data_IF_151412188627
#
_entry.id   IF_151412188627
#
_cell.length_a   1.000
_cell.length_b   1.000
_cell.length_c   1.000
_cell.angle_alpha   90.00
_cell.angle_beta   90.00
_cell.angle_gamma   90.00
#
_symmetry.space_group_name_H-M   'P 1'
#
loop_
_entity.id
_entity.type
_entity.pdbx_description
1 polymer ?
#
# COMPACT_ATOMS: atom_id res chain seq x y z
N UNK A 1 8.19 -25.71 -22.77
CA UNK A 1 7.39 -25.14 -21.51
C UNK A 1 6.33 -24.28 -22.09
N UNK A 2 5.21 -24.42 -21.08
CA UNK A 2 3.46 -24.39 -21.78
C UNK A 2 3.65 -22.80 -21.25
N UNK A 3 3.12 -22.14 -22.58
CA UNK A 3 3.53 -20.43 -22.66
C UNK A 3 2.48 -19.39 -21.94
N UNK A 4 3.14 -18.31 -21.29
CA UNK A 4 3.07 -17.56 -20.08
C UNK A 4 1.74 -17.12 -20.52
N UNK A 5 1.00 -16.93 -21.98
CA UNK A 5 -0.35 -16.60 -22.20
C UNK A 5 -1.31 -17.68 -22.02
N UNK A 6 -0.92 -19.39 -21.79
CA UNK A 6 -1.87 -20.27 -21.50
C UNK A 6 -1.81 -20.18 -19.94
N UNK A 7 -0.72 -20.34 -19.35
CA UNK A 7 -0.88 -20.39 -17.70
C UNK A 7 -1.82 -18.46 -17.11
N UNK A 8 -2.01 -18.00 -17.98
CA UNK A 8 -2.30 -16.60 -17.23
C UNK A 8 -4.26 -17.04 -17.57
N UNK A 9 -4.25 -17.64 -18.73
CA UNK A 9 -5.64 -18.01 -18.84
C UNK A 9 -6.43 -19.14 -17.97
N UNK A 10 -5.33 -20.04 -17.77
CA UNK A 10 -5.75 -21.33 -17.12
C UNK A 10 -5.95 -20.18 -15.25
N UNK A 11 -4.81 -19.21 -15.20
CA UNK A 11 -5.31 -18.91 -14.19
C UNK A 11 -6.75 -18.01 -13.37
N UNK A 12 -7.03 -17.38 -14.47
CA UNK A 12 -8.16 -16.51 -14.35
C UNK A 12 -9.59 -17.89 -14.76
N UNK A 13 -9.05 -18.44 -15.28
CA UNK A 13 -10.16 -19.38 -15.42
C UNK A 13 -10.08 -20.31 -13.76
N UNK A 14 -9.84 -20.33 -13.03
CA UNK A 14 -9.51 -21.13 -11.69
C UNK A 14 -9.70 -20.21 -10.61
N UNK A 15 -9.83 -18.92 -10.86
CA UNK A 15 -10.33 -18.10 -10.24
C UNK A 15 -11.56 -17.68 -10.15
N UNK A 16 -11.84 -17.53 -11.40
CA UNK A 16 -13.58 -18.03 -11.72
C UNK A 16 -14.24 -18.56 -11.53
N UNK A 17 -13.66 -19.84 -11.47
CA UNK A 17 -14.43 -20.89 -10.87
C UNK A 17 -14.56 -21.61 -9.57
N UNK A 18 -13.15 -21.01 -8.57
CA UNK A 18 -13.44 -20.56 -7.58
C UNK A 18 -14.40 -19.81 -6.73
N UNK A 19 -14.50 -18.42 -7.05
CA UNK A 19 -15.05 -17.81 -6.96
C UNK A 19 -17.06 -17.96 -7.20
N UNK A 20 -17.02 -18.59 -8.53
CA UNK A 20 -18.45 -19.25 -8.66
C UNK A 20 -18.97 -19.87 -7.79
N UNK A 21 -17.61 -20.75 -7.47
CA UNK A 21 -18.31 -22.23 -6.23
C UNK A 21 -18.55 -21.21 -5.38
N UNK A 22 -17.61 -20.63 -5.05
CA UNK A 22 -18.22 -19.97 -3.39
C UNK A 22 -19.86 -18.88 -3.07
N UNK A 23 -19.83 -18.11 -4.56
CA UNK A 23 -20.67 -17.13 -4.33
C UNK A 23 -22.13 -18.41 -4.81
N UNK A 24 -22.15 -19.31 -5.59
CA UNK A 24 -23.48 -20.17 -6.09
C UNK A 24 -23.83 -20.66 -4.83
N UNK A 25 -23.18 -21.17 -3.87
CA UNK A 25 -24.27 -21.60 -2.55
C UNK A 25 -25.16 -20.47 -2.02
N UNK A 26 -24.03 -19.66 -1.80
CA UNK A 26 -24.82 -18.74 -0.82
C UNK A 26 -26.12 -17.61 -1.57
N UNK A 27 -25.62 -17.18 -2.95
CA UNK A 27 -26.83 -16.78 -3.94
C UNK A 27 -27.91 -17.48 -4.63
N UNK A 28 -27.95 -18.76 -4.05
CA UNK A 28 -28.68 -19.85 -4.05
C UNK A 28 -29.66 -20.16 -2.74
N UNK A 29 -28.92 -19.76 -1.86
CA UNK A 29 -29.85 -20.14 -0.96
C UNK A 29 -30.79 -18.58 -0.23
N UNK A 30 -30.25 -17.73 -0.87
CA UNK A 30 -30.86 -16.13 -0.39
C UNK A 30 -31.65 -15.87 -2.09
N UNK A 31 -31.53 -16.35 -2.63
CA UNK A 31 -32.37 -16.26 -4.24
C UNK A 31 -33.79 -16.97 -4.27
N UNK A 32 -33.62 -18.21 -3.54
CA UNK A 32 -34.11 -19.38 -3.39
C UNK A 32 -35.42 -19.10 -2.36
N UNK A 33 -35.11 -18.45 -1.09
CA UNK A 33 -35.83 -18.18 -0.31
C UNK A 33 -36.52 -16.83 -0.98
N UNK A 34 -36.27 -15.76 -1.25
CA UNK A 34 -36.52 -14.44 -1.54
C UNK A 34 -37.04 -14.41 -3.06
N UNK A 35 -37.05 -15.64 -3.51
CA UNK A 35 -37.53 -15.88 -5.40
C UNK A 35 -37.51 -14.45 -5.93
N UNK A 36 -36.14 -14.12 -5.89
CA UNK A 36 -35.44 -12.86 -6.81
C UNK A 36 -35.48 -13.56 -8.18
N UNK A 37 -35.08 -14.37 -8.58
CA UNK A 37 -35.62 -14.31 -9.94
C UNK A 37 -36.73 -14.31 -11.16
N UNK A 38 -37.55 -14.69 -9.72
CA UNK A 38 -39.31 -14.29 -10.32
C UNK A 38 -39.70 -12.85 -10.28
N UNK A 39 -39.14 -11.78 -9.00
CA UNK A 39 -39.40 -10.61 -9.37
C UNK A 39 -38.70 -10.02 -10.33
N UNK A 40 -37.58 -10.11 -10.19
CA UNK A 40 -37.09 -9.78 -11.66
C UNK A 40 -37.58 -10.02 -12.96
N UNK A 41 -37.73 -10.81 -12.88
CA UNK A 41 -38.85 -11.65 -14.58
C UNK A 41 -39.28 -10.34 -14.66
N UNK A 42 -40.66 -10.29 -13.34
CA UNK A 42 -41.65 -9.27 -13.40
C UNK A 42 -41.80 -8.17 -13.70
N UNK A 43 -40.33 -7.49 -13.14
CA UNK A 43 -40.12 -6.20 -12.81
C UNK A 43 -39.63 -5.85 -14.27
N UNK A 44 -38.61 -6.52 -15.24
CA UNK A 44 -38.03 -6.20 -16.50
C UNK A 44 -39.29 -6.45 -17.41
N UNK A 45 -39.98 -7.44 -17.27
CA UNK A 45 -41.68 -7.31 -18.04
C UNK A 45 -42.41 -6.37 -18.03
N UNK A 46 -42.39 -5.52 -16.60
CA UNK A 46 -43.35 -4.52 -16.46
C UNK A 46 -42.45 -3.14 -16.73
N UNK A 47 -40.82 -3.39 -16.93
CA UNK A 47 -40.01 -2.46 -17.36
C UNK A 47 -40.25 -2.04 -19.03
N UNK A 48 -39.92 -3.41 -19.29
CA UNK A 48 -40.54 -3.25 -21.04
C UNK A 48 -42.04 -2.94 -21.51
N UNK A 49 -43.00 -3.17 -20.58
CA UNK A 49 -44.39 -2.37 -20.96
C UNK A 49 -44.69 -1.18 -20.74
N UNK A 50 -43.84 -0.59 -19.70
CA UNK A 50 -43.81 0.82 -19.50
C UNK A 50 -42.29 1.83 -19.60
N UNK A 51 -42.00 1.78 -20.64
CA UNK A 51 -40.26 2.67 -21.05
C UNK A 51 -40.24 3.74 -20.69
N UNK A 52 -40.96 5.04 -21.04
CA UNK A 52 -40.92 6.27 -20.44
C UNK A 52 -41.44 6.34 -18.85
N UNK A 53 -41.86 5.41 -17.71
CA UNK A 53 -42.10 5.55 -17.04
C UNK A 53 -40.53 4.96 -16.08
N UNK A 54 -40.26 3.70 -16.62
CA UNK A 54 -38.66 3.12 -16.22
C UNK A 54 -37.55 4.18 -16.42
N UNK A 55 -37.81 4.40 -17.84
CA UNK A 55 -36.90 6.32 -17.69
C UNK A 55 -36.45 6.87 -16.91
N UNK A 56 -38.15 7.72 -16.48
CA UNK A 56 -38.00 8.55 -15.61
C UNK A 56 -37.80 8.45 -14.11
N UNK A 57 -38.48 6.83 -13.54
CA UNK A 57 -38.19 6.45 -12.46
C UNK A 57 -36.45 6.10 -12.70
N UNK A 58 -35.74 5.73 -13.58
CA UNK A 58 -33.92 5.39 -13.15
C UNK A 58 -33.17 6.91 -13.67
N UNK A 59 -33.69 7.83 -14.47
CA UNK A 59 -33.23 9.08 -14.57
C UNK A 59 -33.55 10.17 -13.28
N UNK A 60 -34.84 9.93 -12.51
CA UNK A 60 -34.86 10.89 -11.46
C UNK A 60 -34.58 9.87 -10.28
N UNK A 61 -34.15 8.87 -10.19
CA UNK A 61 -33.50 8.01 -9.33
C UNK A 61 -31.58 8.51 -9.10
N UNK A 62 -31.60 8.67 -10.59
CA UNK A 62 -29.78 9.35 -10.58
C UNK A 62 -29.63 10.44 -10.04
N UNK A 63 -30.90 11.25 -10.45
CA UNK A 63 -30.70 12.73 -10.44
C UNK A 63 -30.64 12.63 -8.82
N UNK A 64 -31.65 11.98 -8.18
CA UNK A 64 -31.87 12.32 -6.58
C UNK A 64 -30.44 11.87 -6.00
N UNK A 65 -29.88 10.74 -6.55
CA UNK A 65 -28.67 10.15 -6.35
C UNK A 65 -27.69 11.42 -5.92
N UNK A 66 -27.47 11.99 -6.81
CA UNK A 66 -26.48 13.30 -7.41
C UNK A 66 -26.56 14.48 -6.92
N UNK A 67 -28.25 15.14 -6.65
CA UNK A 67 -28.45 15.79 -5.83
C UNK A 67 -28.46 15.53 -4.00
N UNK A 68 -28.51 14.93 -3.50
CA UNK A 68 -28.27 13.94 -2.36
C UNK A 68 -26.84 13.85 -1.91
N UNK A 69 -26.12 13.52 -3.01
CA UNK A 69 -24.31 13.58 -2.85
C UNK A 69 -24.05 15.09 -2.53
N UNK A 70 -24.58 15.75 -3.62
CA UNK A 70 -24.18 17.20 -3.57
C UNK A 70 -24.42 18.02 -2.33
N UNK A 71 -25.45 17.59 -1.56
CA UNK A 71 -26.40 18.41 -0.91
C UNK A 71 -25.92 17.82 0.44
N UNK A 72 -25.79 16.88 0.44
CA UNK A 72 -24.58 16.09 1.74
C UNK A 72 -23.43 16.48 1.95
N UNK A 73 -22.28 16.87 0.48
CA UNK A 73 -21.31 17.27 0.59
C UNK A 73 -21.45 18.62 0.72
N UNK A 74 -22.51 19.32 0.41
CA UNK A 74 -22.53 20.87 0.93
C UNK A 74 -22.83 21.05 1.81
N UNK A 75 -23.63 20.24 2.45
CA UNK A 75 -24.23 20.19 4.06
C UNK A 75 -22.94 19.93 4.71
N UNK A 76 -22.18 18.63 4.50
CA UNK A 76 -21.01 18.48 5.63
C UNK A 76 -19.87 19.17 4.99
N UNK A 77 -19.77 20.27 3.89
CA UNK A 77 -19.06 21.20 3.94
C UNK A 77 -19.47 22.89 4.84
N UNK A 78 -20.72 22.88 4.68
CA UNK A 78 -21.05 23.51 5.72
C UNK A 78 -21.18 23.92 7.00
N UNK A 79 -21.11 22.51 7.41
CA UNK A 79 -20.86 22.09 8.69
C UNK A 79 -18.96 21.91 9.24
N UNK A 80 -18.60 21.45 7.89
CA UNK A 80 -16.82 21.91 8.20
C UNK A 80 -16.33 22.96 8.69
N UNK A 81 -16.65 24.03 7.86
CA UNK A 81 -17.09 25.02 8.32
C UNK A 81 -16.75 25.71 9.94
N UNK A 82 -17.80 24.76 10.67
CA UNK A 82 -17.53 24.57 12.60
C UNK A 82 -16.68 23.27 12.58
N UNK A 83 -16.17 22.05 12.12
CA UNK A 83 -15.68 21.18 12.40
C UNK A 83 -14.54 20.09 11.11
N UNK A 84 -13.90 20.96 10.95
CA UNK A 84 -12.34 20.25 10.84
C UNK A 84 -12.12 19.43 12.20
N UNK A 85 -11.99 18.31 11.98
CA UNK A 85 -11.25 17.06 11.06
C UNK A 85 -11.63 15.63 10.51
N UNK A 86 -12.80 15.56 10.10
CA UNK A 86 -13.10 14.33 9.77
C UNK A 86 -13.19 13.73 8.81
N UNK A 87 -13.21 14.08 7.54
CA UNK A 87 -12.70 13.36 6.21
C UNK A 87 -11.29 12.89 5.24
N UNK A 88 -10.70 12.87 6.34
CA UNK A 88 -9.22 12.09 6.86
C UNK A 88 -9.95 10.76 6.94
N UNK A 89 -11.03 10.07 7.54
CA UNK A 89 -11.04 9.46 8.71
C UNK A 89 -12.20 8.20 7.77
N UNK A 90 -13.02 8.72 6.81
CA UNK A 90 -14.00 8.30 6.47
C UNK A 90 -13.34 7.07 4.79
N UNK A 91 -12.63 7.67 4.33
CA UNK A 91 -11.79 7.34 3.48
C UNK A 91 -10.54 6.21 3.84
N UNK A 92 -10.33 6.14 4.88
CA UNK A 92 -9.74 5.08 5.62
C UNK A 92 -10.46 3.52 5.64
N UNK A 93 -11.90 3.62 5.60
CA UNK A 93 -12.81 2.85 6.48
C UNK A 93 -13.61 2.06 5.05
N UNK A 94 -12.96 2.09 3.71
CA UNK A 94 -13.91 1.78 2.79
C UNK A 94 -12.82 0.34 1.96
N UNK A 95 -12.26 0.46 2.36
CA UNK A 95 -11.14 -0.89 2.02
C UNK A 95 -10.19 -1.20 2.90
N UNK A 96 -9.92 -2.99 3.09
CA UNK A 96 -9.09 -3.56 3.86
C UNK A 96 -8.26 -3.69 2.97
N UNK A 97 -7.37 -2.58 2.66
CA UNK A 97 -5.65 -3.08 1.65
C UNK A 97 -5.08 -2.74 2.43
N UNK A 98 -5.08 -2.01 4.00
CA UNK A 98 -4.06 -1.93 4.50
C UNK A 98 -3.12 -2.53 4.85
N UNK A 99 -2.97 -3.54 5.16
CA UNK A 99 -1.75 -4.69 5.69
C UNK A 99 -0.74 -4.79 4.32
N UNK A 100 -0.72 -4.14 3.15
CA UNK A 100 -0.01 -3.91 2.42
C UNK A 100 0.84 -3.21 1.87
N UNK A 101 -0.39 -1.86 1.66
CA UNK A 101 0.52 -0.66 1.88
C UNK A 101 1.04 -0.24 2.61
N UNK A 102 0.71 -0.38 4.42
CA UNK A 102 1.39 -0.23 5.64
C UNK A 102 2.68 -1.00 4.41
N UNK A 103 2.79 -2.12 4.70
CA UNK A 103 3.86 -3.11 4.58
C UNK A 103 4.78 -2.09 3.17
N UNK A 104 4.16 -1.26 2.05
CA UNK A 104 4.95 -0.96 1.00
C UNK A 104 5.53 0.36 1.30
N UNK A 105 4.68 1.46 2.61
CA UNK A 105 4.97 2.87 3.14
C UNK A 105 6.04 2.45 4.57
N UNK A 106 5.72 1.13 4.91
CA UNK A 106 6.87 0.88 6.11
C UNK A 106 8.25 0.60 5.71
N UNK A 107 8.57 -0.32 4.32
CA UNK A 107 9.65 -0.65 3.73
C UNK A 107 10.17 0.07 2.97
N UNK A 108 9.60 1.40 2.18
CA UNK A 108 9.56 2.26 1.93
C UNK A 108 10.63 2.95 2.74
N UNK A 109 10.02 3.81 4.05
CA UNK A 109 10.69 4.57 5.20
C UNK A 109 11.83 3.88 5.30
N UNK A 110 11.49 2.65 5.62
CA UNK A 110 12.97 2.04 6.28
C UNK A 110 14.24 2.00 5.36
N UNK A 111 13.92 1.87 4.33
CA UNK A 111 14.60 2.24 2.92
C UNK A 111 15.46 3.31 2.74
N UNK A 112 14.74 4.42 3.12
CA UNK A 112 15.29 5.97 3.60
C UNK A 112 16.13 5.78 4.67
N UNK A 113 15.47 5.47 5.77
CA UNK A 113 16.81 5.22 6.89
C UNK A 113 18.10 4.39 6.99
N UNK A 114 17.63 3.33 6.62
CA UNK A 114 19.10 2.27 6.37
C UNK A 114 20.09 3.14 5.10
N UNK A 115 19.38 4.19 3.77
CA UNK A 115 20.43 4.35 2.96
C UNK A 115 21.19 6.05 3.72
N UNK A 116 20.31 6.37 4.58
CA UNK A 116 20.92 7.64 5.44
C UNK A 116 22.10 7.37 6.49
N UNK A 117 21.78 5.98 7.14
CA UNK A 117 22.78 5.54 7.98
C UNK A 117 23.71 4.98 7.23
N UNK A 118 23.46 4.03 5.71
CA UNK A 118 24.88 3.69 5.05
C UNK A 118 25.52 5.06 4.76
N UNK A 119 24.90 6.21 4.19
CA UNK A 119 25.87 7.66 4.08
C UNK A 119 26.77 8.08 5.21
N UNK A 120 26.27 7.75 6.76
CA UNK A 120 27.30 8.45 7.22
C UNK A 120 27.93 7.24 8.26
N UNK A 121 27.51 5.86 8.04
CA UNK A 121 28.87 5.01 8.29
C UNK A 121 30.02 5.11 7.26
N UNK A 122 29.68 5.35 5.84
CA UNK A 122 30.35 5.50 4.86
C UNK A 122 30.91 6.84 4.87
N UNK A 123 30.70 8.03 5.21
CA UNK A 123 31.34 9.41 5.59
C UNK A 123 31.87 8.98 6.88
N UNK A 124 31.38 8.61 7.84
CA UNK A 124 32.68 8.47 8.92
C UNK A 124 34.01 7.39 8.90
N UNK A 125 33.66 6.49 7.89
CA UNK A 125 34.60 5.30 7.41
C UNK A 125 36.04 6.29 6.23
N UNK A 126 35.55 7.71 5.66
CA UNK A 126 36.16 8.12 4.88
C UNK A 126 37.11 8.97 5.70
N UNK A 127 36.55 9.87 7.03
CA UNK A 127 37.11 10.51 7.92
C UNK A 127 37.78 9.90 8.52
N UNK A 128 37.40 8.53 9.18
CA UNK A 128 38.22 7.55 9.93
C UNK A 128 39.81 7.42 9.51
N UNK A 129 39.58 7.01 8.14
CA UNK A 129 40.65 6.79 7.00
C UNK A 129 41.51 7.88 6.52
N UNK A 130 40.96 9.11 6.79
CA UNK A 130 42.05 10.33 6.87
C UNK A 130 42.25 10.77 7.46
N UNK A 131 42.05 10.75 9.10
CA UNK A 131 42.53 10.60 10.51
C UNK A 131 43.80 9.70 10.03
N UNK A 132 43.60 8.09 9.93
CA UNK A 132 44.45 7.51 10.04
C UNK A 132 45.46 7.47 9.09
N UNK A 133 45.39 8.22 8.08
CA UNK A 133 46.71 8.45 7.00
C UNK A 133 47.25 9.43 7.31
N UNK A 134 46.92 10.56 7.89
CA UNK A 134 47.66 11.62 8.63
C UNK A 134 48.54 10.91 10.05
N UNK A 135 47.70 10.22 10.71
CA UNK A 135 48.58 9.36 11.87
C UNK A 135 49.72 8.60 11.08
N UNK A 136 49.36 7.85 9.90
CA UNK A 136 50.53 6.99 9.86
C UNK A 136 51.89 7.88 9.31
N UNK A 137 51.39 9.29 8.68
CA UNK A 137 52.48 10.52 7.83
C UNK A 137 53.58 10.95 8.96
N UNK A 138 53.22 10.52 10.19
CA UNK A 138 53.87 10.89 11.44
C UNK A 138 55.08 10.32 11.64
N UNK A 139 56.78 11.19 11.53
CA UNK A 139 57.82 10.30 11.24
C UNK A 139 58.18 9.72 12.72
N UNK A 140 57.65 10.08 13.59
CA UNK A 140 58.05 9.22 14.87
C UNK A 140 56.90 9.33 15.77
N UNK A 141 56.69 7.75 16.33
CA UNK A 141 55.29 7.83 16.90
C UNK A 141 55.42 7.39 18.19
N UNK A 142 54.72 8.07 18.84
CA UNK A 142 54.63 8.16 20.54
C UNK A 142 53.28 6.93 20.75
N UNK A 143 53.55 6.35 22.18
CA UNK A 143 53.24 5.29 22.89
C UNK A 143 51.60 5.53 22.35
N UNK A 144 51.15 6.68 23.27
CA UNK A 144 50.04 7.24 22.66
C UNK A 144 48.97 7.15 21.58
N UNK A 145 50.09 8.03 20.22
CA UNK A 145 49.74 7.89 19.53
C UNK A 145 49.42 6.02 18.62
N UNK A 146 50.42 5.22 19.12
CA UNK A 146 49.91 3.69 18.66
C UNK A 146 48.70 2.65 19.37
N UNK A 147 48.38 2.82 20.35
CA UNK A 147 47.01 2.60 20.99
C UNK A 147 46.18 3.76 20.17
N UNK A 148 46.11 4.90 19.97
CA UNK A 148 45.24 5.77 18.89
C UNK A 148 45.13 4.91 17.58
N UNK A 149 45.90 4.32 16.78
CA UNK A 149 46.22 4.40 15.57
C UNK A 149 45.19 2.58 15.76
N UNK A 150 45.73 1.90 16.92
CA UNK A 150 44.50 0.62 16.88
C UNK A 150 43.08 0.85 17.32
N UNK A 151 42.96 1.26 18.04
CA UNK A 151 41.56 1.87 18.43
C UNK A 151 40.95 1.85 17.21
N UNK A 152 41.50 3.29 16.44
CA UNK A 152 40.97 3.83 15.04
C UNK A 152 40.55 2.34 13.80
N UNK A 153 41.92 1.56 14.37
CA UNK A 153 41.59 0.44 12.88
C UNK A 153 40.69 -0.98 13.49
N UNK A 154 40.39 -0.66 14.87
CA UNK A 154 39.33 -1.60 15.43
C UNK A 154 37.76 -0.74 15.06
N UNK A 155 37.81 -0.01 15.46
CA UNK A 155 36.30 1.19 14.93
C UNK A 155 36.05 0.82 13.26
N UNK A 156 37.28 1.24 11.86
CA UNK A 156 36.80 1.21 10.89
C UNK A 156 36.64 -0.62 10.72
N UNK A 157 37.15 -1.68 11.22
CA UNK A 157 37.06 -3.17 11.02
C UNK A 157 35.34 -3.38 11.34
N UNK A 158 35.20 -2.52 12.56
CA UNK A 158 33.38 -2.81 13.36
C UNK A 158 32.41 -2.58 12.10
N UNK A 159 33.09 -1.20 11.49
CA UNK A 159 32.11 -0.30 10.38
C UNK A 159 32.06 -1.36 8.91
N UNK A 160 33.18 -1.54 8.91
CA UNK A 160 33.45 -2.63 7.10
C UNK A 160 32.61 -3.91 7.55
N UNK A 161 32.87 -4.65 8.66
CA UNK A 161 32.11 -5.61 8.85
C UNK A 161 30.49 -5.77 8.96
N UNK A 162 30.39 -4.17 9.48
CA UNK A 162 28.38 -3.87 9.55
C UNK A 162 28.49 -3.45 8.26
N UNK A 163 28.92 -2.84 7.16
CA UNK A 163 28.44 -2.82 5.77
C UNK A 163 28.72 -3.99 5.20
N UNK A 164 29.72 -5.22 5.40
CA UNK A 164 29.35 -6.25 4.61
C UNK A 164 28.25 -6.88 4.94
N UNK A 165 28.19 -7.27 6.52
CA UNK A 165 26.32 -7.65 6.87
C UNK A 165 25.03 -7.16 6.38
N UNK A 166 25.21 -5.81 5.75
CA UNK A 166 24.08 -5.63 5.25
C UNK A 166 24.14 -5.52 3.61
N UNK A 167 25.01 -5.47 3.15
CA UNK A 167 25.20 -5.89 1.40
C UNK A 167 24.46 -7.45 1.27
N UNK A 168 24.58 -8.13 2.03
CA UNK A 168 23.72 -9.94 2.19
C UNK A 168 22.44 -9.63 2.49
N UNK A 169 21.50 -9.64 1.15
CA UNK A 169 20.14 -9.51 1.43
C UNK A 169 19.65 -10.75 2.56
#
# INVERSE_FOLDING_TARGET
>A
MKSFRKTLRESRLRTHKLVRSWLQPKLGAIGIKYRLAGRIRLANIWAKKHPRRTFAYVTGSLLFVLVANIAMDGLLANSNELNEPNELNELSAIAPVDPMLEGFRTIQANKTVHRSTLMNLTAKGQLLHEELDSLIALPHKTHADSVHIIQSYRQLESIVKSLKNNDHP
#
